data_IF_970015739710
#
_entry.id   IF_970015739710
#
_cell.length_a   1.000
_cell.length_b   1.000
_cell.length_c   1.000
_cell.angle_alpha   90.00
_cell.angle_beta   90.00
_cell.angle_gamma   90.00
#
_symmetry.space_group_name_H-M   'P 1'
#
loop_
_entity.id
_entity.type
_entity.pdbx_description
1 polymer ?
#
# COMPACT_ATOMS: atom_id res chain seq x y z
N UNK A 1 -16.64 -4.08 -18.41
CA UNK A 1 -15.93 -5.51 -17.54
C UNK A 1 -16.70 -4.30 -16.60
N UNK A 2 -17.28 -4.77 -15.42
CA UNK A 2 -18.30 -4.13 -14.27
C UNK A 2 -16.85 -3.91 -13.08
N UNK A 3 -17.37 -2.23 -13.29
CA UNK A 3 -16.92 -1.74 -12.25
C UNK A 3 -17.58 -1.48 -10.27
N UNK A 4 -17.12 -2.44 -9.47
CA UNK A 4 -17.31 -3.42 -8.64
C UNK A 4 -16.95 -2.46 -7.36
N UNK A 5 -18.69 -1.36 -7.30
CA UNK A 5 -18.12 -0.42 -6.61
C UNK A 5 -18.42 -0.54 -5.03
N UNK A 6 -18.11 -1.85 -4.20
CA UNK A 6 -17.47 -2.29 -3.41
C UNK A 6 -16.25 -2.18 -2.64
N UNK A 7 -15.49 -2.23 -3.75
CA UNK A 7 -14.06 -2.28 -2.97
C UNK A 7 -13.44 -0.76 -2.56
N UNK A 8 -13.15 -0.85 -1.38
CA UNK A 8 -12.88 0.25 -0.45
C UNK A 8 -10.84 0.46 -0.74
N UNK A 9 -10.32 -1.02 -0.86
CA UNK A 9 -8.60 -0.91 -1.23
C UNK A 9 -9.08 -1.11 -3.02
N UNK A 10 -7.99 -0.51 -3.84
CA UNK A 10 -7.96 -0.54 -5.01
C UNK A 10 -6.78 -1.28 -5.64
N UNK A 11 -5.64 -0.45 -4.61
CA UNK A 11 -4.44 -1.34 -4.90
C UNK A 11 -2.99 -0.51 -6.06
N UNK A 12 -3.76 0.74 -6.18
CA UNK A 12 -3.45 1.90 -7.10
C UNK A 12 -3.17 2.59 -6.07
N UNK A 13 -1.68 2.84 -6.05
CA UNK A 13 -1.27 4.63 -5.04
C UNK A 13 -1.08 5.17 -6.19
N UNK A 14 -2.05 5.75 -6.40
CA UNK A 14 -2.01 6.41 -7.88
C UNK A 14 -1.63 8.36 -7.82
N UNK A 15 -2.29 8.86 -7.02
CA UNK A 15 -1.75 10.32 -6.51
C UNK A 15 -0.88 10.63 -5.16
N UNK A 16 0.15 10.26 -4.81
CA UNK A 16 1.12 11.34 -3.91
C UNK A 16 0.92 12.35 -4.06
N UNK A 17 0.59 13.36 -2.57
CA UNK A 17 0.36 14.82 -2.95
C UNK A 17 1.60 15.65 -2.94
N UNK A 18 1.67 16.29 -3.74
CA UNK A 18 3.03 17.28 -3.98
C UNK A 18 3.49 17.97 -3.27
N UNK A 19 2.78 18.39 -1.47
CA UNK A 19 3.77 18.33 -0.63
C UNK A 19 4.60 18.79 -0.34
N UNK A 20 5.41 17.33 -0.66
CA UNK A 20 6.74 17.15 -0.12
C UNK A 20 7.96 17.99 -0.64
N UNK A 21 7.57 18.28 -2.17
CA UNK A 21 8.33 19.46 -2.46
C UNK A 21 8.86 21.00 -1.87
N UNK A 22 7.97 20.88 -0.73
CA UNK A 22 8.18 21.93 -0.04
C UNK A 22 8.88 22.23 1.12
N UNK A 23 9.24 20.92 1.45
CA UNK A 23 10.16 20.52 2.67
C UNK A 23 11.52 21.31 2.60
N UNK A 24 11.73 21.39 3.69
CA UNK A 24 13.79 21.38 3.61
C UNK A 24 14.54 19.98 3.51
N UNK A 25 15.29 19.83 3.18
CA UNK A 25 16.47 18.46 3.23
C UNK A 25 16.14 17.85 3.88
N UNK A 26 15.40 16.63 3.88
CA UNK A 26 15.80 15.28 5.59
C UNK A 26 17.65 15.28 5.91
N UNK A 27 17.04 15.78 7.49
CA UNK A 27 18.55 15.42 7.81
C UNK A 27 18.80 13.98 7.93
N UNK A 28 20.34 13.95 7.86
CA UNK A 28 21.37 12.53 7.74
C UNK A 28 20.85 11.38 8.13
N UNK A 29 20.58 11.57 9.55
CA UNK A 29 19.58 10.56 9.88
C UNK A 29 18.11 9.85 9.50
N UNK A 30 17.74 11.02 8.58
CA UNK A 30 16.11 10.72 8.04
C UNK A 30 16.37 10.35 6.63
N UNK A 31 17.56 10.28 5.91
CA UNK A 31 17.86 10.01 4.57
C UNK A 31 17.32 8.49 4.33
N UNK A 32 16.43 8.20 4.10
CA UNK A 32 15.82 6.51 3.44
C UNK A 32 16.38 6.74 2.04
N UNK A 33 17.40 5.64 2.04
CA UNK A 33 17.97 5.48 0.10
C UNK A 33 16.58 5.31 -0.10
N UNK A 34 16.45 6.20 -1.18
CA UNK A 34 15.31 6.38 -2.09
C UNK A 34 15.30 5.08 -3.33
N UNK A 35 14.87 3.73 -2.70
CA UNK A 35 13.97 2.69 -3.63
C UNK A 35 12.57 3.21 -3.14
N UNK A 36 11.94 3.60 -4.14
CA UNK A 36 10.53 3.05 -4.30
C UNK A 36 9.90 2.02 -3.63
N UNK A 37 9.82 1.90 -2.60
CA UNK A 37 9.17 0.89 -1.72
C UNK A 37 7.34 0.72 -1.93
N UNK A 38 7.16 0.76 -2.52
CA UNK A 38 5.71 0.69 -3.05
C UNK A 38 5.36 1.33 -4.39
N UNK A 39 6.01 1.64 -5.43
CA UNK A 39 5.47 2.03 -6.82
C UNK A 39 5.41 0.70 -7.49
N UNK A 40 6.14 0.07 -7.37
CA UNK A 40 6.33 -1.53 -7.82
C UNK A 40 5.39 -2.43 -6.86
N UNK A 41 5.02 -2.76 -6.40
CA UNK A 41 3.76 -3.68 -5.87
C UNK A 41 2.84 -3.88 -6.90
N UNK A 42 2.89 -4.72 -7.34
CA UNK A 42 1.87 -5.01 -7.72
C UNK A 42 1.28 -6.37 -6.79
N UNK A 43 -0.14 -4.99 -6.00
CA UNK A 43 -1.14 -6.09 -5.15
C UNK A 43 -2.07 -6.84 -6.15
N UNK A 44 -1.88 -8.77 -5.82
CA UNK A 44 -2.38 -9.86 -6.48
C UNK A 44 -3.68 -9.10 -6.39
N UNK A 45 -4.61 -9.40 -7.18
CA UNK A 45 -6.42 -9.58 -7.26
C UNK A 45 -6.82 -10.63 -6.07
N UNK A 46 -6.37 -11.33 -5.67
CA UNK A 46 -6.49 -11.92 -5.05
C UNK A 46 -6.48 -11.09 -2.89
N UNK A 47 -5.52 -10.53 -2.85
CA UNK A 47 -4.86 -9.59 -2.03
C UNK A 47 -5.71 -8.42 -1.72
N UNK A 48 -6.14 -7.85 -2.84
CA UNK A 48 -7.21 -6.88 -2.77
C UNK A 48 -8.70 -7.11 -2.15
N UNK A 49 -9.22 -8.24 -2.65
CA UNK A 49 -10.05 -8.97 -2.04
C UNK A 49 -9.91 -9.46 -0.65
N UNK A 50 -8.92 -10.50 -0.57
CA UNK A 50 -8.99 -10.56 0.93
C UNK A 50 -8.39 -9.51 2.17
N UNK A 51 -8.25 -8.13 1.52
CA UNK A 51 -8.16 -6.82 2.16
C UNK A 51 -9.33 -6.38 2.32
N UNK A 52 -10.49 -6.49 1.22
CA UNK A 52 -11.46 -5.84 1.27
C UNK A 52 -12.89 -6.80 2.08
N UNK A 53 -12.53 -7.48 1.99
CA UNK A 53 -13.26 -8.63 2.70
C UNK A 53 -12.62 -8.44 4.42
N UNK A 54 -11.81 -8.28 4.79
CA UNK A 54 -11.40 -8.21 5.93
C UNK A 54 -11.83 -6.97 6.71
N UNK A 55 -11.91 -5.29 5.82
CA UNK A 55 -12.01 -4.71 5.87
C UNK A 55 -14.14 -4.53 6.55
N UNK A 56 -14.76 -5.22 5.27
CA UNK A 56 -16.30 -5.25 5.61
C UNK A 56 -16.64 -6.26 6.40
N UNK A 57 -15.78 -7.06 6.92
CA UNK A 57 -16.29 -8.11 8.17
C UNK A 57 -15.68 -7.89 9.32
N UNK A 58 -14.87 -6.26 9.66
CA UNK A 58 -13.83 -5.93 10.29
C UNK A 58 -13.09 -6.87 11.28
N UNK A 59 -12.40 -7.76 10.30
CA UNK A 59 -11.25 -8.78 11.16
C UNK A 59 -10.38 -8.48 10.33
N UNK A 60 -9.19 -8.85 11.86
CA UNK A 60 -8.13 -8.33 11.74
C UNK A 60 -7.62 -9.60 10.73
N UNK A 61 -6.60 -9.06 9.42
CA UNK A 61 -5.87 -9.96 8.23
C UNK A 61 -4.57 -10.36 8.97
N UNK A 62 -4.36 -11.84 8.79
CA UNK A 62 -2.83 -11.81 8.97
C UNK A 62 -2.23 -12.32 7.71
N UNK A 63 -1.30 -11.56 7.70
CA UNK A 63 -0.14 -11.88 6.14
C UNK A 63 0.59 -12.21 6.45
N UNK A 64 0.84 -13.48 5.50
CA UNK A 64 1.76 -14.46 5.98
C UNK A 64 3.02 -14.27 4.49
N UNK A 65 4.00 -15.34 4.53
CA UNK A 65 4.95 -15.02 3.36
C UNK A 65 6.27 -15.24 3.55
N UNK A 66 7.00 -15.81 2.89
CA UNK A 66 8.81 -15.83 2.77
C UNK A 66 9.18 -14.45 3.04
N UNK A 67 10.56 -14.64 3.18
CA UNK A 67 11.06 -12.93 3.76
C UNK A 67 11.33 -12.10 1.75
N UNK A 68 10.74 -10.94 2.34
CA UNK A 68 11.35 -10.01 0.80
C UNK A 68 9.86 -9.86 -0.02
N UNK A 69 8.60 -10.82 -0.05
CA UNK A 69 7.23 -11.30 -0.47
C UNK A 69 6.41 -9.97 -0.45
N UNK A 70 6.89 -9.07 -0.13
CA UNK A 70 6.07 -7.43 0.00
C UNK A 70 5.15 -7.27 0.80
N UNK A 71 5.00 -8.31 2.12
CA UNK A 71 4.21 -8.26 3.00
C UNK A 71 3.70 -6.24 4.10
N UNK A 72 4.63 -6.16 4.30
CA UNK A 72 5.20 -5.12 4.52
C UNK A 72 4.23 -3.77 3.52
N UNK A 73 4.92 -4.07 2.45
CA UNK A 73 4.73 -3.02 1.45
C UNK A 73 2.72 -3.15 1.19
N UNK A 74 2.27 -4.34 1.61
CA UNK A 74 0.32 -4.29 1.36
C UNK A 74 0.22 -3.60 2.49
N UNK A 75 0.88 -3.64 3.43
CA UNK A 75 0.43 -2.50 4.78
C UNK A 75 0.59 -1.00 4.18
N UNK A 76 1.65 -1.08 3.89
CA UNK A 76 2.25 0.25 3.48
C UNK A 76 0.69 0.71 2.23
N UNK A 77 0.39 -0.18 1.14
CA UNK A 77 -0.44 0.49 0.16
C UNK A 77 -1.76 0.25 1.34
N UNK A 78 -2.74 -0.28 1.61
CA UNK A 78 -3.56 -0.65 2.58
C UNK A 78 -3.58 1.04 3.26
N UNK A 79 -2.60 1.23 4.00
CA UNK A 79 -2.35 2.67 5.14
C UNK A 79 -2.17 3.80 4.17
N UNK A 80 -2.32 3.87 2.86
CA UNK A 80 -1.86 5.14 1.95
C UNK A 80 -3.37 5.56 1.26
N UNK A 81 -4.00 4.53 1.02
CA UNK A 81 -5.65 4.51 0.56
C UNK A 81 -6.55 4.52 1.35
#
# INVERSE_FOLDING_TARGET
>A
MTNNSWKIFRGTPEEPHNGIERLPEPPSWRKFDKTERGTTYQTRPEEIELVNAALYLRRPLLVTGKPGTGKTSLAYAVAEE
#
